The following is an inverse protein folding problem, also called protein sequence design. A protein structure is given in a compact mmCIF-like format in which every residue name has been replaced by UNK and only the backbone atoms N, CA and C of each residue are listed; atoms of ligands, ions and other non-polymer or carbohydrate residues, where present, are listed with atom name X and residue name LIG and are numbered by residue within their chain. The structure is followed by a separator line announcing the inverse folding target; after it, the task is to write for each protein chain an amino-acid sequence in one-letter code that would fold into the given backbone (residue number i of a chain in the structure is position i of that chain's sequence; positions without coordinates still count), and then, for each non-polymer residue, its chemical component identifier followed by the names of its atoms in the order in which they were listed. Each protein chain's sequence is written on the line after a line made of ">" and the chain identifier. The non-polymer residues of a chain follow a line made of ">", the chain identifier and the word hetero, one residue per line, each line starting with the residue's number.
data_IF_009476881531
#
_entry.id   IF_009476881531
#
_cell.length_a   1.000
_cell.length_b   1.000
_cell.length_c   1.000
_cell.angle_alpha   90.00
_cell.angle_beta   90.00
_cell.angle_gamma   90.00
#
_symmetry.space_group_name_H-M   'P 1'
#
loop_
_entity.id
_entity.type
_entity.pdbx_description
1 polymer ?
#
# COMPACT_ATOMS: atom_id res chain seq x y z
N UNK A 1 -6.01 21.91 10.69
CA UNK A 1 -7.34 21.51 10.21
C UNK A 1 -7.17 19.82 9.72
N UNK A 2 -6.76 19.18 11.54
CA UNK A 2 -7.69 19.26 12.19
C UNK A 2 -8.86 18.41 12.05
N UNK A 3 -9.69 17.25 11.96
CA UNK A 3 -11.09 16.86 12.46
C UNK A 3 -10.02 15.55 13.25
N UNK A 4 -9.61 15.43 14.39
CA UNK A 4 -9.69 13.94 15.14
C UNK A 4 -9.51 14.95 16.45
N UNK A 5 -10.95 15.57 17.12
CA UNK A 5 -10.94 16.05 18.11
C UNK A 5 -12.55 15.57 18.67
N UNK A 6 -12.85 14.87 18.81
CA UNK A 6 -13.99 14.32 20.13
C UNK A 6 -14.10 12.67 19.99
N UNK A 7 -12.99 12.35 20.58
CA UNK A 7 -13.49 10.59 21.51
C UNK A 7 -12.19 11.40 23.02
N UNK A 8 -13.47 11.70 24.16
CA UNK A 8 -12.67 12.23 25.24
C UNK A 8 -11.98 10.91 25.68
N UNK A 9 -10.81 11.43 26.10
CA UNK A 9 -9.76 10.48 27.02
C UNK A 9 -10.14 10.43 28.17
N UNK A 10 -10.79 8.89 28.28
CA UNK A 10 -10.48 8.33 30.11
C UNK A 10 -9.30 8.94 30.33
N UNK A 11 -9.03 9.55 31.76
CA UNK A 11 -8.31 10.02 32.21
C UNK A 11 -7.67 8.86 33.08
N UNK A 12 -6.78 8.11 32.33
CA UNK A 12 -5.80 7.09 33.27
C UNK A 12 -4.64 7.75 33.72
N UNK A 13 -4.37 8.46 35.36
CA UNK A 13 -3.11 8.63 34.42
C UNK A 13 -2.14 7.65 35.50
N UNK A 14 -1.54 7.39 34.11
CA UNK A 14 -0.36 6.23 34.46
C UNK A 14 0.75 7.29 35.40
N UNK A 15 1.34 7.02 36.21
CA UNK A 15 2.44 7.85 36.66
C UNK A 15 3.80 7.37 35.19
N UNK A 16 4.18 8.38 34.63
CA UNK A 16 5.15 8.40 33.68
C UNK A 16 6.24 7.83 34.29
N UNK A 17 6.69 6.80 34.06
CA UNK A 17 8.28 6.31 34.25
C UNK A 17 9.18 7.66 34.28
N UNK A 18 10.24 7.32 35.48
CA UNK A 18 11.42 8.19 35.92
C UNK A 18 11.86 8.87 34.98
N UNK A 19 12.06 10.43 34.87
CA UNK A 19 12.96 11.51 34.03
C UNK A 19 14.11 11.01 33.66
N UNK A 20 15.01 9.73 34.10
CA UNK A 20 16.43 9.92 34.06
C UNK A 20 16.74 8.86 32.34
N UNK A 21 15.99 8.55 31.97
CA UNK A 21 16.03 7.97 30.39
C UNK A 21 15.74 9.17 29.42
N UNK A 22 15.84 10.41 29.50
CA UNK A 22 15.17 11.11 28.98
C UNK A 22 15.91 11.93 28.85
N UNK A 23 17.22 12.17 29.27
CA UNK A 23 18.29 13.43 29.46
C UNK A 23 19.67 12.42 28.93
N UNK A 24 19.57 11.54 28.76
CA UNK A 24 20.90 10.67 27.77
C UNK A 24 20.82 10.84 26.45
N UNK A 25 19.26 10.55 26.10
CA UNK A 25 19.03 10.77 24.68
C UNK A 25 19.13 11.97 24.02
N UNK A 26 19.27 13.15 24.40
CA UNK A 26 19.70 14.52 23.83
C UNK A 26 20.91 14.73 22.90
N UNK A 27 22.08 13.60 23.78
CA UNK A 27 23.50 13.42 23.26
C UNK A 27 24.06 12.95 22.31
N UNK A 28 22.99 11.39 22.19
CA UNK A 28 23.33 10.79 19.97
C UNK A 28 21.66 10.84 19.90
N UNK A 29 22.02 11.21 18.08
CA UNK A 29 20.04 10.63 17.31
C UNK A 29 19.66 9.40 17.70
N UNK A 30 18.59 10.03 17.64
CA UNK A 30 17.78 8.21 17.50
C UNK A 30 17.92 7.84 16.17
N UNK A 31 18.60 6.37 15.97
CA UNK A 31 18.74 5.44 15.15
C UNK A 31 17.66 5.10 14.45
N UNK A 32 16.99 4.41 13.18
CA UNK A 32 16.50 4.05 12.88
C UNK A 32 16.87 2.88 11.78
N UNK A 33 16.67 1.97 11.29
CA UNK A 33 16.99 0.97 10.24
C UNK A 33 14.89 0.68 9.88
N UNK A 34 14.92 1.22 8.29
CA UNK A 34 13.41 0.75 7.54
C UNK A 34 13.87 -0.40 6.75
N UNK A 35 13.32 -1.73 6.71
CA UNK A 35 13.96 -2.15 5.81
C UNK A 35 12.72 -2.81 5.00
N UNK A 36 12.81 -2.15 4.12
CA UNK A 36 12.18 -2.09 2.32
C UNK A 36 11.34 -1.20 2.42
N UNK A 37 11.34 -0.53 0.85
CA UNK A 37 11.07 0.90 0.53
C UNK A 37 10.05 0.32 -0.36
N UNK A 38 9.07 -0.27 0.31
CA UNK A 38 7.23 0.02 -0.32
C UNK A 38 6.27 0.72 0.35
N UNK A 39 5.40 0.26 0.15
CA UNK A 39 4.00 1.28 0.84
C UNK A 39 4.52 1.53 2.02
N UNK A 40 4.51 0.46 2.91
CA UNK A 40 5.09 0.21 4.40
C UNK A 40 6.02 0.69 5.15
N UNK A 41 7.15 0.67 4.47
CA UNK A 41 8.69 1.61 5.02
C UNK A 41 9.00 2.83 4.63
N UNK A 42 8.19 3.56 3.20
CA UNK A 42 7.92 4.34 3.02
C UNK A 42 7.22 5.07 4.12
N UNK A 43 5.99 4.78 4.06
CA UNK A 43 5.09 5.32 5.35
C UNK A 43 5.67 5.77 6.28
N UNK A 44 6.26 4.76 7.09
CA UNK A 44 6.92 4.78 8.25
C UNK A 44 7.94 5.67 8.34
N UNK A 45 8.87 5.99 7.25
CA UNK A 45 9.71 7.20 6.97
C UNK A 45 9.14 8.18 7.25
N UNK A 46 8.41 8.07 6.41
CA UNK A 46 7.17 9.81 6.46
C UNK A 46 6.72 10.03 7.56
N UNK A 47 6.40 9.20 8.47
CA UNK A 47 5.55 9.54 9.90
C UNK A 47 6.76 9.70 11.02
N UNK A 48 7.66 8.94 10.78
CA UNK A 48 9.06 9.52 11.34
C UNK A 48 9.27 10.39 12.11
N UNK A 49 9.31 11.03 10.28
CA UNK A 49 9.76 12.69 10.09
C UNK A 49 8.81 13.66 10.83
N UNK A 50 7.32 13.45 9.90
CA UNK A 50 6.53 14.15 10.46
C UNK A 50 6.18 14.22 12.05
N UNK A 51 6.10 13.25 12.83
CA UNK A 51 5.90 13.17 14.29
C UNK A 51 6.72 13.13 15.20
N UNK A 52 8.19 12.51 15.00
CA UNK A 52 9.16 13.35 15.91
C UNK A 52 9.30 14.24 16.29
N UNK A 53 9.31 14.69 17.79
CA UNK A 53 9.74 16.26 18.06
C UNK A 53 10.44 16.84 17.33
N UNK A 54 10.12 18.17 17.19
CA UNK A 54 11.06 18.85 16.52
C UNK A 54 12.64 19.23 16.96
N UNK A 55 13.16 18.64 18.19
CA UNK A 55 14.24 19.30 18.76
C UNK A 55 14.94 17.77 19.04
N UNK A 56 13.91 16.23 18.57
CA UNK A 56 14.82 15.07 18.69
C UNK A 56 15.78 15.00 17.41
N UNK A 57 16.85 15.17 17.23
CA UNK A 57 17.74 14.31 16.35
C UNK A 57 17.57 13.22 15.78
N UNK A 58 17.32 12.75 14.30
CA UNK A 58 16.86 11.41 13.93
C UNK A 58 17.67 11.20 12.88
N UNK A 59 17.94 9.95 12.47
CA UNK A 59 18.59 9.53 11.54
C UNK A 59 17.74 8.27 11.30
N UNK A 60 17.48 8.03 9.97
CA UNK A 60 16.35 7.01 9.20
C UNK A 60 17.76 6.67 8.31
N UNK A 61 18.13 5.31 8.30
CA UNK A 61 18.35 4.22 7.10
C UNK A 61 17.62 3.49 6.77
N UNK A 62 16.88 3.87 5.05
CA UNK A 62 16.02 2.95 4.53
C UNK A 62 16.72 2.22 3.80
N UNK A 63 16.63 1.20 3.89
CA UNK A 63 17.17 -0.37 3.04
C UNK A 63 16.39 -1.03 2.34
N UNK A 64 16.64 -1.20 0.79
CA UNK A 64 15.69 -2.20 0.22
C UNK A 64 17.20 -1.91 -0.99
N UNK A 65 16.82 -3.83 -1.49
CA UNK A 65 17.87 -3.98 -2.38
C UNK A 65 17.70 -3.37 -4.12
N UNK A 66 16.29 -2.66 -4.42
CA UNK A 66 16.42 -2.70 -5.58
C UNK A 66 15.83 -0.92 -5.48
N UNK A 67 15.70 -0.56 -4.58
CA UNK A 67 14.74 0.95 -3.85
C UNK A 67 13.88 1.09 -4.03
N UNK A 68 13.33 2.33 -4.30
CA UNK A 68 11.63 2.46 -3.98
C UNK A 68 10.86 1.93 -5.24
N UNK A 69 10.01 1.25 -4.34
CA UNK A 69 9.38 0.88 -5.52
C UNK A 69 9.63 -1.10 -5.93
N UNK A 70 10.48 -1.35 -5.30
CA UNK A 70 11.37 -2.40 -6.39
C UNK A 70 10.26 -3.70 -6.18
N UNK A 71 9.92 -3.68 -4.95
CA UNK A 71 8.54 -5.10 -4.80
C UNK A 71 7.21 -4.76 -5.06
N UNK A 72 6.40 -5.73 -4.74
CA UNK A 72 5.02 -5.86 -5.07
C UNK A 72 4.18 -4.04 -4.57
N UNK A 73 4.57 -3.54 -4.06
CA UNK A 73 4.19 -2.11 -3.61
C UNK A 73 4.21 -1.60 -4.92
N UNK A 74 5.45 -1.38 -6.15
CA UNK A 74 5.42 -0.93 -7.06
C UNK A 74 4.48 -1.28 -8.51
N UNK A 75 4.05 -2.60 -8.32
CA UNK A 75 3.28 -3.07 -9.34
C UNK A 75 1.63 -3.20 -9.03
N UNK A 76 1.22 -2.27 -7.56
CA UNK A 76 0.17 -2.99 -7.69
C UNK A 76 -0.50 -2.23 -8.62
N UNK A 77 -1.98 -2.06 -8.85
CA UNK A 77 -3.04 -2.29 -10.00
C UNK A 77 -3.48 -0.90 -9.52
N UNK A 78 -2.88 -0.19 -8.55
CA UNK A 78 -3.60 1.33 -8.07
C UNK A 78 -5.02 1.79 -7.92
N UNK A 79 -5.93 0.51 -7.94
CA UNK A 79 -7.32 1.28 -7.40
C UNK A 79 -7.57 1.21 -5.87
N UNK A 80 -7.93 2.46 -5.83
CA UNK A 80 -8.13 2.83 -4.60
C UNK A 80 -9.48 3.39 -4.58
N UNK A 81 -10.43 2.37 -3.55
CA UNK A 81 -11.53 2.53 -2.81
C UNK A 81 -11.94 2.06 -1.24
N UNK A 82 -12.69 2.33 -1.30
CA UNK A 82 -13.22 1.94 0.76
C UNK A 82 -13.95 0.59 0.53
N UNK A 83 -14.73 0.61 -0.67
CA UNK A 83 -15.27 -0.70 -0.53
C UNK A 83 -15.13 -1.89 -0.66
N UNK A 84 -14.29 -3.16 0.13
CA UNK A 84 -14.30 -4.50 0.10
C UNK A 84 -15.02 -4.89 0.75
N UNK A 85 -15.50 -6.66 -0.09
CA UNK A 85 -16.53 -7.34 0.37
C UNK A 85 -16.24 -7.61 1.89
N UNK A 86 -15.71 -7.67 2.69
CA UNK A 86 -15.30 -8.05 3.63
C UNK A 86 -14.97 -7.32 5.14
N UNK A 87 -14.62 -5.81 5.01
CA UNK A 87 -14.40 -5.37 6.87
C UNK A 87 -15.31 -3.30 5.98
N UNK A 88 -15.11 -2.84 7.50
CA UNK A 88 -15.58 -1.86 7.60
C UNK A 88 -14.35 -0.67 6.92
N UNK A 89 -15.59 0.05 6.26
CA UNK A 89 -14.15 1.50 5.58
C UNK A 89 -14.03 2.68 6.53
N UNK A 90 -12.30 2.41 6.56
CA UNK A 90 -11.97 3.97 6.59
C UNK A 90 -11.60 5.21 5.99
N UNK A 91 -12.09 6.15 6.36
CA UNK A 91 -11.97 7.45 5.74
C UNK A 91 -10.70 7.72 5.09
N UNK A 92 -10.41 8.36 4.08
CA UNK A 92 -9.03 8.40 3.07
C UNK A 92 -9.19 9.73 3.20
N UNK A 93 -8.81 10.66 4.09
CA UNK A 93 -9.03 11.98 4.24
C UNK A 93 -7.61 12.47 4.05
N UNK A 94 -6.29 11.55 4.52
CA UNK A 94 -5.02 12.15 4.15
C UNK A 94 -4.35 12.30 2.44
N UNK A 95 -5.31 12.20 1.67
CA UNK A 95 -5.44 12.42 0.18
C UNK A 95 -5.52 13.97 -0.64
N UNK A 96 -6.05 14.53 0.29
CA UNK A 96 -6.75 15.46 -0.40
C UNK A 96 -6.08 17.23 0.11
N UNK A 97 -4.77 17.06 0.32
CA UNK A 97 -3.46 18.00 0.40
C UNK A 97 -2.24 17.98 -0.30
N UNK A 98 -2.46 18.50 -2.06
CA UNK A 98 -1.45 19.56 -2.40
C UNK A 98 -1.07 19.09 -3.95
N UNK A 99 -2.26 20.06 -4.27
CA UNK A 99 -1.58 20.73 -5.42
C UNK A 99 -0.22 20.82 -5.79
N UNK A 100 0.58 20.26 -5.64
CA UNK A 100 2.41 20.77 -5.10
C UNK A 100 2.71 20.49 -6.84
N UNK A 101 3.44 21.72 -7.30
CA UNK A 101 3.82 21.30 -8.66
C UNK A 101 5.10 20.73 -8.84
N UNK A 102 4.65 19.72 -8.71
CA UNK A 102 5.88 18.31 -8.97
C UNK A 102 6.77 19.24 -10.32
N UNK A 103 8.44 18.75 -10.23
CA UNK A 103 9.14 19.18 -11.85
C UNK A 103 8.99 17.83 -12.44
N UNK A 104 9.40 18.72 -13.76
CA UNK A 104 9.13 18.57 -15.13
C UNK A 104 9.71 16.75 -15.37
N UNK A 105 10.25 16.01 -14.38
CA UNK A 105 10.63 14.87 -14.67
C UNK A 105 9.88 13.60 -14.53
N UNK A 106 8.74 13.59 -14.22
CA UNK A 106 7.55 12.38 -13.98
C UNK A 106 6.55 12.86 -15.01
N UNK A 107 6.52 12.45 -16.75
CA UNK A 107 6.04 12.24 -17.52
C UNK A 107 5.01 11.58 -17.77
N UNK A 108 3.75 12.17 -16.60
CA UNK A 108 2.59 11.07 -16.45
C UNK A 108 1.86 11.31 -15.58
N UNK A 109 0.66 11.00 -14.97
CA UNK A 109 -0.24 10.86 -13.66
C UNK A 109 0.57 10.33 -12.48
N UNK A 110 0.26 10.82 -11.28
CA UNK A 110 0.32 10.29 -10.05
C UNK A 110 -0.68 9.67 -9.49
N UNK A 111 -1.74 10.25 -9.84
CA UNK A 111 -3.47 10.02 -9.14
C UNK A 111 -4.54 10.46 -10.35
N UNK A 112 -5.21 9.50 -10.86
CA UNK A 112 -6.21 10.00 -11.41
C UNK A 112 -7.69 9.78 -11.28
N UNK A 113 -8.17 11.02 -11.25
CA UNK A 113 -9.13 11.18 -10.46
C UNK A 113 -10.60 11.09 -11.48
N UNK A 114 -10.80 9.64 -11.85
CA UNK A 114 -11.62 9.58 -12.89
C UNK A 114 -12.64 8.92 -12.30
N UNK A 115 -13.10 8.30 -11.11
CA UNK A 115 -13.93 6.87 -10.86
C UNK A 115 -13.54 5.63 -10.88
N UNK A 116 -14.03 4.86 -10.72
CA UNK A 116 -14.18 3.24 -10.85
C UNK A 116 -15.35 3.09 -11.06
N UNK A 117 -15.49 2.37 -11.86
CA UNK A 117 -16.88 1.48 -12.67
C UNK A 117 -16.61 -0.11 -12.38
N UNK A 118 -17.44 -0.58 -11.75
CA UNK A 118 -17.80 -1.92 -11.79
C UNK A 118 -19.16 -2.60 -11.86
N UNK A 119 -19.31 -3.57 -13.22
CA UNK A 119 -20.53 -3.59 -13.77
C UNK A 119 -20.61 -5.16 -12.62
N UNK A 120 -22.00 -5.20 -12.90
CA UNK A 120 -22.01 -6.31 -12.16
C UNK A 120 -22.41 -7.57 -12.49
N UNK A 121 -21.48 -8.76 -12.44
CA UNK A 121 -21.29 -9.65 -13.61
C UNK A 121 -22.32 -11.09 -13.15
N UNK A 122 -22.58 -11.29 -11.72
CA UNK A 122 -23.65 -11.96 -11.61
C UNK A 122 -24.09 -11.31 -10.16
N UNK A 123 -25.20 -12.64 -9.87
CA UNK A 123 -26.27 -12.36 -8.52
C UNK A 123 -25.51 -12.19 -7.06
N UNK A 124 -24.36 -12.61 -7.11
CA UNK A 124 -23.68 -12.76 -5.97
C UNK A 124 -22.53 -11.29 -5.99
N UNK A 125 -22.22 -10.91 -6.54
CA UNK A 125 -21.56 -9.74 -6.75
C UNK A 125 -22.98 -8.59 -6.89
N UNK A 126 -24.08 -8.74 -7.41
CA UNK A 126 -24.94 -7.44 -7.61
C UNK A 126 -25.41 -7.01 -5.85
N UNK A 127 -25.52 -8.80 -5.11
CA UNK A 127 -26.20 -8.51 -4.07
C UNK A 127 -25.13 -7.51 -3.02
N UNK A 128 -23.66 -7.78 -3.22
CA UNK A 128 -22.57 -7.27 -2.27
C UNK A 128 -22.49 -5.74 -2.98
N UNK A 129 -22.66 -5.12 -3.51
CA UNK A 129 -22.18 -4.40 -4.33
C UNK A 129 -23.86 -3.42 -3.92
N UNK A 130 -24.95 -3.89 -3.93
CA UNK A 130 -26.29 -2.86 -2.91
C UNK A 130 -26.22 -2.89 -1.82
N UNK A 131 -25.22 -4.15 -1.43
CA UNK A 131 -25.21 -3.24 0.32
C UNK A 131 -24.21 -2.45 0.54
N UNK A 132 -23.19 -2.49 -0.49
CA UNK A 132 -22.40 -1.55 0.06
C UNK A 132 -22.80 -0.07 -0.55
N UNK A 133 -23.43 0.02 -1.96
CA UNK A 133 -24.08 1.70 -2.29
C UNK A 133 -25.36 2.13 -0.89
N UNK A 134 -26.11 0.98 -0.44
CA UNK A 134 -26.96 1.59 0.94
C UNK A 134 -26.08 2.19 1.63
N UNK A 135 -24.78 1.60 2.12
CA UNK A 135 -24.15 1.92 3.39
C UNK A 135 -22.79 2.53 2.74
N UNK A 136 -22.74 3.12 1.80
CA UNK A 136 -21.57 4.26 1.32
C UNK A 136 -21.00 5.27 2.32
N UNK A 137 -20.05 5.01 2.18
CA UNK A 137 -19.29 6.40 2.80
C UNK A 137 -19.73 7.86 2.09
N UNK A 138 -19.75 8.77 3.14
CA UNK A 138 -20.00 10.01 2.55
C UNK A 138 -18.98 10.65 1.03
N UNK A 139 -17.74 10.10 1.65
CA UNK A 139 -16.42 10.31 1.22
C UNK A 139 -15.76 9.85 -0.15
N UNK A 140 -17.01 8.52 -0.48
CA UNK A 140 -16.82 7.61 -2.07
C UNK A 140 -18.21 7.18 -2.14
N UNK A 141 -19.13 8.35 -2.57
CA UNK A 141 -20.53 7.35 -3.03
C UNK A 141 -20.69 6.23 -4.27
N UNK A 142 -21.34 5.73 -4.01
CA UNK A 142 -22.21 4.73 -5.36
C UNK A 142 -23.29 5.08 -5.41
N UNK A 143 -22.44 4.96 -7.02
CA UNK A 143 -23.85 5.40 -7.82
C UNK A 143 -24.21 4.30 -8.88
N UNK A 144 -25.54 3.21 -8.35
CA UNK A 144 -26.21 2.63 -9.26
C UNK A 144 -26.59 3.15 -10.15
N UNK A 145 -25.76 2.84 -11.62
CA UNK A 145 -26.16 3.16 -12.71
C UNK A 145 -26.52 2.24 -14.20
N UNK A 146 -27.78 2.19 -14.54
CA UNK A 146 -28.11 0.98 -16.10
C UNK A 146 -26.62 1.34 -16.74
N UNK A 147 -27.34 0.27 -17.65
CA UNK A 147 -26.24 -0.07 -18.90
C UNK A 147 -26.04 1.07 -19.51
N UNK A 148 -27.73 2.11 -19.83
CA UNK A 148 -26.88 3.36 -21.26
C UNK A 148 -26.19 4.17 -20.03
N UNK A 149 -26.41 4.75 -18.24
CA UNK A 149 -25.46 5.15 -18.26
C UNK A 149 -24.18 5.07 -17.85
N UNK A 150 -23.51 3.69 -17.93
CA UNK A 150 -22.43 3.34 -18.03
C UNK A 150 -21.69 3.14 -19.17
N UNK A 151 -22.16 3.29 -20.49
CA UNK A 151 -21.58 3.58 -21.82
C UNK A 151 -21.63 4.33 -22.10
N UNK A 152 -22.19 5.68 -21.73
CA UNK A 152 -21.90 7.06 -21.19
C UNK A 152 -20.79 7.35 -21.41
N UNK A 153 -20.46 6.73 -20.38
CA UNK A 153 -19.10 6.74 -19.19
C UNK A 153 -18.07 5.89 -20.25
N UNK A 154 -18.08 4.71 -20.47
CA UNK A 154 -16.90 3.79 -21.12
C UNK A 154 -17.95 3.23 -22.20
N UNK A 155 -17.71 3.33 -23.46
CA UNK A 155 -18.45 3.05 -24.87
C UNK A 155 -18.30 1.65 -25.03
N UNK A 156 -19.21 0.76 -24.97
CA UNK A 156 -18.95 -0.26 -25.36
C UNK A 156 -18.71 -1.70 -24.87
N UNK A 157 -19.34 -0.51 -23.22
CA UNK A 157 -18.84 -1.72 -21.82
C UNK A 157 -19.98 -2.78 -21.61
N UNK A 158 -19.67 -3.56 -21.65
CA UNK A 158 -20.70 -5.38 -21.72
C UNK A 158 -21.11 -5.15 -20.01
N UNK A 159 -22.61 -5.15 -19.37
CA UNK A 159 -23.53 -4.77 -18.32
C UNK A 159 -24.18 -5.91 -18.37
N UNK A 160 -24.01 -7.73 -17.41
CA UNK A 160 -24.46 -8.16 -17.79
C UNK A 160 -26.14 -8.16 -17.26
N UNK A 161 -26.17 -7.77 -16.06
CA UNK A 161 -27.61 -7.62 -15.22
C UNK A 161 -27.90 -6.44 -15.50
N UNK A 162 -27.36 -5.54 -16.41
CA UNK A 162 -28.10 -3.93 -16.60
C UNK A 162 -27.83 -2.76 -15.59
N UNK A 163 -26.76 -3.36 -14.62
CA UNK A 163 -26.39 -2.64 -13.38
C UNK A 163 -25.26 -2.57 -13.18
N UNK A 164 -24.48 -1.63 -13.24
CA UNK A 164 -22.95 -1.21 -12.69
C UNK A 164 -22.67 -0.23 -11.19
N UNK A 165 -21.69 -0.45 -10.86
CA UNK A 165 -21.74 0.60 -9.71
C UNK A 165 -20.56 1.43 -10.23
N UNK A 166 -20.87 2.98 -9.81
CA UNK A 166 -20.17 3.74 -10.04
C UNK A 166 -19.39 4.70 -9.02
N UNK A 167 -18.55 4.75 -8.61
CA UNK A 167 -17.79 5.42 -7.69
C UNK A 167 -16.45 6.38 -8.18
N UNK A 168 -17.51 7.53 -8.40
CA UNK A 168 -16.62 8.76 -8.39
C UNK A 168 -15.34 9.51 -8.28
N UNK A 169 -15.46 9.27 -6.79
CA UNK A 169 -14.47 9.89 -5.87
C UNK A 169 -13.16 8.67 -5.91
N UNK A 170 -13.65 7.55 -5.94
CA UNK A 170 -12.33 6.28 -6.47
C UNK A 170 -11.50 7.03 -7.74
N UNK A 171 -10.47 6.30 -7.23
CA UNK A 171 -9.02 7.02 -7.61
C UNK A 171 -8.04 5.61 -8.25
N UNK A 172 -7.50 6.38 -9.34
CA UNK A 172 -5.91 5.13 -9.97
C UNK A 172 -5.17 5.93 -9.29
N UNK A 173 -4.38 4.91 -8.75
CA UNK A 173 -2.76 5.76 -8.67
C UNK A 173 -2.02 4.92 -9.45
N UNK A 174 -0.93 5.40 -10.05
CA UNK A 174 0.17 5.07 -10.78
C UNK A 174 1.25 4.68 -9.61
N UNK A 175 1.28 3.71 -8.63
CA UNK A 175 1.86 3.14 -7.56
C UNK A 175 3.55 3.33 -7.43
N UNK A 176 4.12 2.86 -8.08
CA UNK A 176 5.64 3.41 -8.52
C UNK A 176 5.45 4.98 -8.75
N UNK A 177 4.72 5.43 -8.96
CA UNK A 177 5.48 7.17 -9.24
C UNK A 177 4.58 7.62 -7.88
N UNK A 178 3.96 7.15 -7.55
CA UNK A 178 3.21 7.56 -6.16
C UNK A 178 4.65 7.39 -5.29
N UNK A 179 5.20 6.33 -5.15
CA UNK A 179 6.46 5.77 -4.05
C UNK A 179 7.44 6.07 -4.34
N UNK A 180 7.53 6.69 -5.38
CA UNK A 180 9.08 7.55 -5.81
C UNK A 180 8.60 9.14 -5.53
N UNK A 181 7.50 9.54 -5.91
CA UNK A 181 7.04 11.08 -5.20
C UNK A 181 6.75 10.90 -3.13
N UNK A 182 6.60 10.10 -3.28
CA UNK A 182 6.75 9.81 -1.49
C UNK A 182 7.47 9.82 -0.64
N UNK A 183 8.94 9.15 -1.03
CA UNK A 183 10.52 9.00 -1.36
C UNK A 183 11.02 10.53 -0.96
N UNK A 184 10.88 11.34 -2.17
CA UNK A 184 10.97 12.43 -2.79
C UNK A 184 10.45 13.35 -1.19
N UNK A 185 9.14 13.34 -0.89
CA UNK A 185 8.50 13.89 -0.43
C UNK A 185 9.31 13.99 1.30
N UNK A 186 9.86 12.61 1.61
CA UNK A 186 10.37 12.52 2.80
C UNK A 186 11.80 13.05 3.12
N UNK A 187 12.61 13.50 1.47
CA UNK A 187 14.46 13.87 1.20
C UNK A 187 13.73 15.19 1.66
N UNK A 188 12.72 15.49 0.90
CA UNK A 188 12.50 17.10 1.36
C UNK A 188 12.21 17.36 2.38
N UNK A 189 11.01 16.54 3.31
CA UNK A 189 10.54 16.82 4.71
C UNK A 189 12.02 17.07 5.48
N UNK A 190 13.02 16.03 5.40
CA UNK A 190 13.98 15.95 6.34
C UNK A 190 14.90 17.04 6.07
N UNK A 191 15.33 17.36 4.70
CA UNK A 191 16.03 18.79 4.85
C UNK A 191 15.67 20.00 5.33
N UNK A 192 14.30 19.55 5.47
CA UNK A 192 13.35 21.71 5.49
C UNK A 192 13.47 21.10 7.11
N UNK A 193 13.39 20.05 7.81
CA UNK A 193 14.08 20.00 9.48
C UNK A 193 14.98 19.91 9.77
N UNK A 194 15.84 19.57 9.04
CA UNK A 194 17.39 20.17 9.13
C UNK A 194 17.85 21.60 9.20
N UNK A 195 16.96 22.31 8.08
CA UNK A 195 17.52 23.85 8.13
C UNK A 195 17.49 24.53 9.13
N UNK A 196 16.26 24.24 9.64
CA UNK A 196 15.26 24.45 11.11
C UNK A 196 16.25 25.03 12.23
N UNK A 197 17.33 24.65 12.43
CA UNK A 197 18.69 24.72 13.09
C UNK A 197 18.54 23.50 14.45
N UNK A 198 16.77 22.76 14.47
CA UNK A 198 16.95 22.60 15.79
C UNK A 198 16.88 20.52 15.25
N UNK A 199 16.79 20.20 16.29
CA UNK A 199 17.34 19.00 15.71
C UNK A 199 17.16 18.11 14.62
N UNK A 200 18.76 18.37 13.81
CA UNK A 200 18.72 17.47 12.90
C UNK A 200 18.19 16.32 12.31
N UNK A 201 17.28 16.03 11.39
CA UNK A 201 16.47 15.13 10.81
C UNK A 201 17.63 14.60 9.29
N UNK A 202 17.58 13.34 9.49
CA UNK A 202 18.59 12.24 8.20
C UNK A 202 18.12 11.39 7.56
N UNK A 203 17.82 11.35 6.44
CA UNK A 203 16.74 9.88 5.97
C UNK A 203 17.99 9.62 4.49
N UNK A 204 18.68 8.24 4.57
CA UNK A 204 19.51 7.97 3.15
C UNK A 204 18.79 6.63 3.05
N UNK A 205 18.79 6.41 1.39
CA UNK A 205 18.58 4.94 1.09
C UNK A 205 19.77 4.21 0.69
N UNK A 206 19.96 3.35 1.20
CA UNK A 206 20.65 2.49 1.15
C UNK A 206 20.09 1.09 0.30
N UNK A 207 21.15 0.89 -0.58
CA UNK A 207 20.81 -0.04 -2.03
C UNK A 207 21.49 -1.09 -1.59
N UNK A 208 21.28 -1.67 -0.21
CA UNK A 208 21.69 -3.12 0.28
C UNK A 208 20.41 -4.14 0.72
N UNK A 209 20.50 -5.14 0.62
CA UNK A 209 20.36 -6.28 1.19
C UNK A 209 20.52 -6.44 2.03
N UNK A 210 19.36 -7.08 3.58
CA UNK A 210 19.61 -7.06 5.07
C UNK A 210 19.36 -8.96 4.87
N UNK A 211 20.17 -9.60 5.30
CA UNK A 211 20.34 -10.85 5.09
C UNK A 211 19.65 -11.70 6.68
N UNK A 212 20.38 -10.89 7.90
CA UNK A 212 19.98 -11.15 8.95
C UNK A 212 19.67 -10.15 9.97
N UNK A 213 18.67 -9.77 10.98
CA UNK A 213 18.33 -9.05 11.75
C UNK A 213 19.69 -8.69 12.74
N UNK A 214 20.36 -9.55 13.13
CA UNK A 214 21.57 -9.17 13.68
C UNK A 214 22.58 -8.81 13.40
N UNK A 215 22.21 -8.21 11.95
CA UNK A 215 23.48 -7.67 11.01
C UNK A 215 23.50 -5.98 12.09
N UNK A 216 22.77 -5.58 12.11
CA UNK A 216 22.23 -4.24 12.49
C UNK A 216 22.20 -3.93 14.16
N UNK A 217 22.28 -4.98 15.10
CA UNK A 217 22.28 -5.03 16.16
C UNK A 217 23.63 -4.02 16.56
N UNK A 218 23.27 -3.29 17.51
CA UNK A 218 24.15 -2.09 18.57
C UNK A 218 24.46 -0.69 17.34
N UNK A 219 24.30 -0.83 15.85
CA UNK A 219 24.37 0.04 15.04
C UNK A 219 22.55 0.98 15.34
N UNK A 220 21.66 0.37 15.41
CA UNK A 220 20.62 0.87 15.32
C UNK A 220 19.79 1.03 16.60
N UNK A 221 19.07 2.07 17.68
CA UNK A 221 17.88 1.73 18.27
C UNK A 221 16.82 1.25 18.08
N UNK A 222 16.37 1.40 16.94
CA UNK A 222 14.95 0.73 16.48
C UNK A 222 15.18 -0.14 14.87
N UNK A 223 14.71 -0.97 14.80
CA UNK A 223 14.58 -1.78 13.45
C UNK A 223 13.21 -1.84 13.16
N UNK A 224 12.98 -1.59 11.57
CA UNK A 224 11.50 -1.13 11.34
C UNK A 224 11.54 -2.22 10.13
N UNK A 225 10.87 -3.71 10.32
CA UNK A 225 10.89 -4.96 9.26
C UNK A 225 9.61 -4.60 8.46
N UNK A 226 9.59 -3.85 7.21
CA UNK A 226 8.51 -3.80 5.96
C UNK A 226 9.15 -4.56 4.83
N UNK A 227 9.26 -5.66 4.99
CA UNK A 227 10.18 -6.57 3.54
C UNK A 227 9.07 -7.41 3.04
N UNK A 228 7.90 -6.90 3.65
CA UNK A 228 6.37 -8.00 2.84
C UNK A 228 6.94 -9.04 2.42
N UNK A 229 6.31 -10.06 1.79
CA UNK A 229 6.62 -11.44 1.72
C UNK A 229 8.09 -11.90 1.80
N UNK A 230 9.58 -10.78 1.56
CA UNK A 230 10.51 -11.46 1.88
C UNK A 230 10.61 -10.81 3.61
N UNK A 231 9.82 -11.31 4.32
CA UNK A 231 9.97 -10.58 5.73
C UNK A 231 10.07 -12.02 6.42
N UNK A 232 9.67 -13.67 5.78
CA UNK A 232 9.82 -14.67 5.92
C UNK A 232 11.07 -15.49 5.04
N UNK A 233 12.33 -14.62 4.73
CA UNK A 233 13.63 -15.32 4.37
C UNK A 233 14.49 -14.76 5.24
N UNK A 234 14.08 -13.85 6.55
CA UNK A 234 14.84 -13.75 7.35
C UNK A 234 15.13 -14.57 8.14
N UNK A 235 16.10 -15.35 8.04
CA UNK A 235 16.03 -16.27 9.80
C UNK A 235 15.80 -16.63 10.70
N UNK A 236 15.89 -15.29 11.25
CA UNK A 236 14.66 -15.25 12.97
C UNK A 236 13.33 -15.19 12.69
N UNK A 237 12.80 -15.14 11.53
CA UNK A 237 11.45 -14.45 11.54
C UNK A 237 10.83 -15.82 10.50
N UNK A 238 11.52 -16.25 9.72
CA UNK A 238 11.08 -17.84 8.60
C UNK A 238 9.92 -18.68 9.89
N UNK A 239 9.18 -18.93 8.64
CA UNK A 239 8.05 -19.66 9.62
C UNK A 239 7.19 -19.27 10.73
N UNK A 240 7.93 -18.13 11.51
CA UNK A 240 7.42 -17.31 13.11
C UNK A 240 6.03 -16.65 12.12
N UNK A 241 5.69 -15.66 11.33
CA UNK A 241 4.92 -14.87 10.88
C UNK A 241 3.79 -15.84 9.91
N UNK A 242 2.48 -15.26 10.44
CA UNK A 242 1.45 -16.32 9.86
C UNK A 242 1.20 -15.61 8.54
N UNK A 243 1.95 -15.19 7.66
CA UNK A 243 1.72 -14.88 6.07
C UNK A 243 1.63 -15.69 5.06
N UNK A 244 1.08 -15.73 4.42
CA UNK A 244 0.69 -16.35 3.13
C UNK A 244 0.95 -15.48 1.78
N UNK A 245 2.17 -16.48 1.01
CA UNK A 245 2.14 -15.81 -0.60
C UNK A 245 1.64 -15.97 -1.18
N UNK A 246 1.39 -14.97 -1.86
CA UNK A 246 0.76 -15.00 -3.23
C UNK A 246 1.78 -14.15 -4.26
N UNK A 247 1.73 -14.34 -5.60
CA UNK A 247 2.32 -13.80 -6.58
C UNK A 247 0.94 -13.39 -7.60
N UNK A 248 1.42 -11.94 -7.93
CA UNK A 248 -0.33 -11.86 -9.03
C UNK A 248 1.13 -10.96 -10.11
N UNK A 249 0.74 -11.54 -11.32
CA UNK A 249 1.05 -11.05 -12.39
C UNK A 249 0.05 -10.21 -13.42
N UNK A 250 0.52 -8.92 -13.99
CA UNK A 250 -0.28 -7.92 -13.83
C UNK A 250 0.23 -7.59 -15.87
N UNK A 251 -0.86 -7.38 -16.83
CA UNK A 251 -0.13 -7.19 -17.92
C UNK A 251 -0.25 -5.67 -17.99
N UNK A 252 0.99 -5.42 -19.42
CA UNK A 252 0.37 -3.93 -19.83
C UNK A 252 -0.11 -4.03 -21.54
N UNK A 253 -1.12 -3.78 -21.25
CA UNK A 253 -1.86 -3.39 -22.80
C UNK A 253 -1.95 -2.20 -23.50
N UNK A 254 -2.23 -2.25 -24.64
CA UNK A 254 -1.43 -0.95 -25.22
C UNK A 254 -2.44 -0.95 -26.23
N UNK A 255 -3.26 0.13 -26.83
CA UNK A 255 -4.44 0.41 -28.01
C UNK A 255 -3.30 0.23 -29.00
N UNK A 256 -3.31 -0.46 -30.54
CA UNK A 256 -2.42 -0.50 -31.66
C UNK A 256 -2.83 1.20 -32.16
N UNK A 257 -2.05 1.41 -32.83
CA UNK A 257 -2.18 3.20 -33.28
C UNK A 257 -3.16 3.37 -34.69
N UNK A 258 -3.31 2.09 -35.39
CA UNK A 258 -4.43 1.92 -36.14
C UNK A 258 -5.77 1.46 -35.90
N UNK A 259 -6.31 1.43 -34.38
CA UNK A 259 -7.56 1.15 -34.18
C UNK A 259 -8.15 2.87 -33.86
N UNK A 260 -8.86 2.79 -34.66
CA UNK A 260 -9.85 4.49 -34.96
C UNK A 260 -10.59 4.73 -33.81
N UNK A 261 -10.94 4.04 -32.34
CA UNK A 261 -11.38 4.65 -31.52
C UNK A 261 -10.23 4.37 -30.09
N UNK A 262 -10.51 5.45 -29.38
CA UNK A 262 -9.56 5.65 -27.99
C UNK A 262 -10.19 5.23 -26.93
N UNK A 263 -9.63 4.73 -25.43
CA UNK A 263 -10.32 4.61 -24.86
C UNK A 263 -10.42 6.25 -24.11
N UNK A 264 -12.04 6.18 -23.55
CA UNK A 264 -12.20 7.30 -23.29
C UNK A 264 -11.03 8.58 -22.17
N UNK A 265 -11.26 9.64 -22.49
CA UNK A 265 -9.93 10.60 -22.01
C UNK A 265 -10.18 10.59 -20.56
N UNK A 266 -11.88 10.82 -19.73
CA UNK A 266 -12.18 10.92 -18.70
C UNK A 266 -12.96 9.59 -18.67
N UNK A 267 -12.50 8.61 -18.87
CA UNK A 267 -12.87 7.10 -18.57
C UNK A 267 -12.76 6.95 -17.46
N UNK A 268 -13.39 6.13 -16.00
CA UNK A 268 -13.13 5.35 -15.13
C UNK A 268 -12.06 4.34 -15.07
N UNK A 269 -11.32 3.91 -14.43
CA UNK A 269 -10.86 2.55 -14.41
C UNK A 269 -11.88 1.54 -13.99
N UNK A 270 -11.78 -0.03 -14.44
CA UNK A 270 -13.05 -0.96 -14.29
C UNK A 270 -12.54 -2.04 -13.44
N UNK A 271 -13.09 -1.80 -12.26
CA UNK A 271 -13.21 -3.28 -11.95
C UNK A 271 -13.87 -4.60 -11.74
N UNK A 272 -13.65 -5.83 -12.11
CA UNK A 272 -14.48 -6.60 -12.35
C UNK A 272 -13.18 -8.18 -11.80
N UNK A 273 -13.76 -9.27 -12.11
CA UNK A 273 -12.93 -10.53 -11.69
C UNK A 273 -11.52 -10.36 -12.17
N UNK A 274 -11.21 -9.73 -13.54
CA UNK A 274 -10.16 -8.64 -13.88
C UNK A 274 -10.10 -7.23 -14.05
N UNK A 275 -9.43 -6.72 -13.33
CA UNK A 275 -9.17 -4.53 -13.08
C UNK A 275 -8.34 -4.71 -14.17
N UNK A 276 -9.46 -3.59 -14.62
CA UNK A 276 -8.35 -2.66 -15.56
C UNK A 276 -8.05 -1.30 -15.30
N UNK A 277 -6.72 -1.16 -14.89
CA UNK A 277 -6.06 0.00 -14.44
C UNK A 277 -5.83 1.13 -15.76
N UNK A 278 -6.55 2.25 -16.05
CA UNK A 278 -6.37 2.89 -17.05
C UNK A 278 -5.27 3.67 -17.14
N UNK A 279 -3.99 3.95 -17.42
CA UNK A 279 -2.98 4.92 -17.65
C UNK A 279 -2.82 5.69 -18.42
N UNK A 280 -4.21 5.72 -19.89
CA UNK A 280 -4.13 6.52 -20.57
C UNK A 280 -4.79 6.07 -21.62
N UNK A 281 -5.76 6.88 -22.72
CA UNK A 281 -6.53 6.46 -24.11
C UNK A 281 -6.21 5.11 -24.71
N UNK A 282 -4.16 4.89 -24.61
CA UNK A 282 -3.72 3.81 -25.36
C UNK A 282 -3.12 3.28 -24.58
N UNK A 283 -3.14 2.96 -23.53
CA UNK A 283 -2.39 2.07 -22.38
C UNK A 283 -3.12 2.12 -21.10
N UNK A 284 -3.11 0.99 -20.43
CA UNK A 284 -3.48 0.08 -19.24
C UNK A 284 -3.31 -1.19 -18.28
N UNK A 285 -3.05 -1.19 -17.44
CA UNK A 285 -2.94 -2.43 -16.89
C UNK A 285 -3.79 -3.57 -16.74
N UNK A 286 -3.72 -4.49 -16.88
CA UNK A 286 -4.84 -5.70 -16.61
C UNK A 286 -4.83 -6.56 -15.42
N UNK A 287 -5.22 -6.99 -13.89
CA UNK A 287 -4.85 -7.32 -13.30
C UNK A 287 -5.85 -8.36 -12.57
N UNK A 288 -5.38 -9.00 -11.66
CA UNK A 288 -3.99 -9.82 -11.70
C UNK A 288 -4.49 -11.34 -11.40
N UNK A 289 -3.59 -12.33 -12.02
CA UNK A 289 -3.38 -13.62 -11.68
C UNK A 289 -3.15 -14.08 -10.43
N UNK A 290 -3.16 -15.33 -9.69
CA UNK A 290 -3.37 -15.32 -8.16
C UNK A 290 -2.58 -16.92 -8.16
N UNK A 291 -1.11 -17.07 -7.78
CA UNK A 291 -0.06 -17.85 -7.51
C UNK A 291 0.21 -18.11 -6.01
N UNK A 292 -0.77 -18.87 -4.99
CA UNK A 292 -0.56 -19.20 -3.76
C UNK A 292 0.47 -19.82 -3.60
N UNK A 293 0.97 -19.75 -2.54
CA UNK A 293 2.76 -20.20 -1.94
C UNK A 293 3.49 -20.22 -2.79
N UNK A 294 3.46 -19.41 -3.65
CA UNK A 294 4.99 -18.81 -4.77
C UNK A 294 6.24 -18.04 -3.65
N UNK A 295 6.95 -18.49 -3.96
CA UNK A 295 8.51 -17.99 -3.49
C UNK A 295 9.19 -17.11 -4.51
N UNK A 296 8.43 -17.01 -5.58
CA UNK A 296 9.04 -16.15 -6.53
C UNK A 296 8.70 -14.74 -6.57
N UNK A 297 9.58 -13.89 -5.96
CA UNK A 297 9.88 -12.40 -5.31
C UNK A 297 10.26 -11.43 -7.00
N UNK A 298 10.80 -12.34 -7.41
CA UNK A 298 11.33 -11.45 -9.21
C UNK A 298 10.25 -10.60 -9.63
N UNK A 299 10.54 -9.29 -9.78
CA UNK A 299 9.49 -8.95 -10.80
C UNK A 299 9.62 -9.32 -12.09
N UNK A 300 10.20 -9.45 -12.93
CA UNK A 300 10.27 -9.97 -13.81
C UNK A 300 9.42 -11.32 -14.31
N UNK A 301 8.81 -11.17 -15.40
CA UNK A 301 8.07 -12.08 -15.99
C UNK A 301 8.30 -12.35 -17.31
N UNK A 302 8.72 -13.95 -17.89
CA UNK A 302 8.91 -14.85 -18.57
C UNK A 302 7.81 -14.51 -19.50
N UNK A 303 8.18 -15.01 -21.20
CA UNK A 303 7.17 -14.87 -21.73
C UNK A 303 6.10 -15.90 -21.90
N UNK A 304 6.64 -17.12 -21.64
CA UNK A 304 5.74 -18.12 -21.20
C UNK A 304 4.26 -17.73 -20.08
N UNK A 305 4.97 -17.31 -18.51
CA UNK A 305 4.34 -16.45 -17.98
C UNK A 305 3.72 -15.81 -17.98
N UNK A 306 3.90 -14.60 -19.01
CA UNK A 306 3.13 -13.13 -19.96
C UNK A 306 1.80 -13.95 -20.24
N UNK A 307 2.19 -14.96 -21.32
CA UNK A 307 1.38 -15.66 -22.29
C UNK A 307 -0.18 -16.74 -21.27
N UNK A 308 0.79 -17.03 -20.14
CA UNK A 308 -0.13 -17.94 -19.36
C UNK A 308 -1.33 -16.48 -18.70
N UNK A 309 -0.34 -15.61 -18.03
CA UNK A 309 -1.77 -14.68 -17.70
C UNK A 309 -2.58 -14.00 -18.72
N UNK A 310 -2.01 -13.87 -20.02
CA UNK A 310 -2.89 -13.35 -20.77
C UNK A 310 -4.21 -14.29 -21.34
N UNK A 311 -3.63 -15.62 -21.30
CA UNK A 311 -4.62 -16.50 -21.50
C UNK A 311 -5.59 -16.35 -20.14
N UNK A 312 -5.16 -16.25 -19.15
CA UNK A 312 -6.07 -16.24 -17.98
C UNK A 312 -6.89 -15.19 -17.95
N UNK A 313 -6.01 -13.62 -18.22
CA UNK A 313 -6.76 -12.52 -17.77
C UNK A 313 -7.66 -11.63 -18.83
N UNK A 314 -7.20 -12.41 -19.95
CA UNK A 314 -8.17 -11.63 -21.32
C UNK A 314 -9.23 -11.66 -21.07
N UNK A 315 -10.08 -12.92 -21.00
CA UNK A 315 -11.04 -13.45 -21.02
C UNK A 315 -12.20 -12.90 -19.89
N UNK A 316 -11.22 -12.93 -18.65
CA UNK A 316 -12.19 -12.21 -17.19
C UNK A 316 -12.19 -10.55 -17.97
N UNK A 317 -10.96 -10.24 -18.71
CA UNK A 317 -11.31 -8.53 -18.90
C UNK A 317 -12.27 -8.37 -20.22
N UNK A 318 -12.73 -9.20 -20.98
CA UNK A 318 -13.14 -8.74 -22.43
C UNK A 318 -14.64 -9.41 -21.91
N UNK A 319 -15.02 -9.79 -20.74
CA UNK A 319 -16.30 -10.74 -20.40
C UNK A 319 -17.13 -8.75 -19.97
N UNK A 320 -16.49 -7.80 -19.61
CA UNK A 320 -16.77 -6.40 -19.47
C UNK A 320 -16.27 -5.16 -19.70
N UNK A 321 -15.48 -5.48 -21.03
CA UNK A 321 -14.99 -4.79 -22.06
C UNK A 321 -14.65 -5.65 -23.01
N UNK A 322 -15.40 -5.41 -24.05
CA UNK A 322 -14.94 -6.60 -24.97
C UNK A 322 -14.00 -5.89 -26.30
N UNK A 323 -13.52 -4.59 -26.15
CA UNK A 323 -12.58 -3.94 -27.17
C UNK A 323 -11.05 -4.41 -26.83
N UNK A 324 -11.71 -4.81 -25.36
CA UNK A 324 -10.07 -5.24 -25.38
C UNK A 324 -8.84 -6.39 -25.86
N UNK A 325 -9.83 -7.18 -26.44
CA UNK A 325 -9.12 -8.01 -27.29
C UNK A 325 -8.58 -7.46 -28.54
N UNK A 326 -8.73 -6.50 -28.98
CA UNK A 326 -8.03 -5.67 -29.76
C UNK A 326 -6.73 -5.05 -29.22
N UNK A 327 -6.36 -5.28 -28.27
CA UNK A 327 -5.14 -4.79 -27.22
C UNK A 327 -3.89 -5.82 -27.35
N UNK A 328 -3.08 -4.97 -27.83
CA UNK A 328 -1.46 -5.74 -27.41
C UNK A 328 -1.01 -5.87 -26.65
N UNK A 329 -0.71 -6.80 -26.67
CA UNK A 329 0.59 -6.81 -24.84
C UNK A 329 1.90 -6.34 -25.13
N UNK A 330 1.84 -4.96 -24.30
CA UNK A 330 2.73 -4.26 -24.60
C UNK A 330 4.51 -4.68 -23.07
N UNK A 331 3.47 -5.54 -22.40
CA UNK A 331 4.47 -6.47 -21.33
C UNK A 331 4.35 -6.65 -20.27
N UNK A 332 4.43 -7.68 -19.14
CA UNK A 332 3.96 -8.17 -18.03
C UNK A 332 5.35 -7.82 -16.71
N UNK A 333 4.38 -7.81 -15.91
CA UNK A 333 5.12 -7.56 -14.27
C UNK A 333 5.06 -7.98 -13.04
N UNK A 334 5.37 -8.85 -11.93
CA UNK A 334 4.58 -9.48 -11.01
C UNK A 334 5.18 -9.07 -9.73
N UNK A 335 4.31 -9.27 -8.46
CA UNK A 335 4.55 -8.55 -7.52
C UNK A 335 4.03 -9.86 -6.60
N UNK A 336 4.90 -10.35 -5.71
CA UNK A 336 4.66 -11.51 -4.73
C UNK A 336 4.14 -10.43 -3.21
N UNK A 337 2.57 -10.71 -3.21
CA UNK A 337 2.45 -10.18 -1.62
C UNK A 337 2.49 -11.31 -0.53
N UNK A 338 2.45 -10.92 0.33
CA UNK A 338 2.58 -11.17 1.82
C UNK A 338 1.17 -11.04 2.22
N UNK A 339 0.19 -11.70 2.42
CA UNK A 339 -1.09 -12.05 2.31
C UNK A 339 -1.48 -12.44 3.99
N UNK A 340 -2.04 -11.47 4.83
CA UNK A 340 -2.30 -11.77 6.37
C UNK A 340 -3.37 -12.98 6.89
N UNK A 341 -3.02 -13.38 7.39
CA UNK A 341 -3.87 -14.83 7.85
C UNK A 341 -5.92 -14.02 8.09
N UNK A 342 -6.88 -14.96 7.55
CA UNK A 342 -7.75 -14.41 7.87
C UNK A 342 -8.58 -14.81 9.16
N UNK A 343 -8.96 -13.93 9.98
CA UNK A 343 -9.65 -13.67 11.08
C UNK A 343 -11.05 -13.30 10.85
N UNK A 344 -11.59 -13.86 12.31
CA UNK A 344 -13.18 -13.13 11.93
C UNK A 344 -13.66 -11.43 11.99
N UNK A 345 -12.09 -10.70 12.19
CA UNK A 345 -12.16 -9.43 11.89
C UNK A 345 -11.75 -9.12 10.30
N UNK A 346 -11.67 -10.10 9.75
CA UNK A 346 -11.34 -10.07 8.07
C UNK A 346 -9.59 -10.19 8.10
N UNK A 347 -9.05 -9.73 7.20
CA UNK A 347 -7.84 -9.92 6.60
C UNK A 347 -6.69 -8.96 7.16
N UNK A 348 -6.31 -8.63 8.29
CA UNK A 348 -5.49 -7.67 9.19
C UNK A 348 -4.07 -7.54 8.79
N UNK A 349 -3.90 -6.59 8.55
CA UNK A 349 -1.74 -6.46 8.66
C UNK A 349 -1.59 -6.99 10.01
N UNK A 350 -0.19 -7.39 9.67
CA UNK A 350 0.16 -7.74 11.10
C UNK A 350 1.31 -6.47 11.49
N UNK A 351 1.35 -6.26 12.69
CA UNK A 351 2.40 -4.99 13.92
C UNK A 351 2.78 -5.43 14.80
N UNK A 352 3.09 -4.84 15.44
CA UNK A 352 3.54 -4.96 16.85
C UNK A 352 5.27 -5.50 16.88
N UNK A 353 5.84 -5.47 17.80
CA UNK A 353 7.27 -5.28 18.63
C UNK A 353 7.63 -6.79 18.78
N UNK A 354 8.91 -7.35 17.66
CA UNK A 354 9.10 -8.77 17.43
C UNK A 354 9.94 -9.22 18.53
N UNK A 355 10.47 -8.60 19.32
CA UNK A 355 11.92 -8.80 20.07
C UNK A 355 11.61 -10.16 20.90
N UNK A 356 10.44 -10.74 21.22
CA UNK A 356 10.09 -11.77 21.68
C UNK A 356 10.08 -13.22 21.17
N UNK A 357 10.67 -12.72 19.59
CA UNK A 357 10.52 -13.97 18.54
C UNK A 357 12.17 -13.93 18.15
N UNK A 358 12.89 -13.37 18.86
CA UNK A 358 14.24 -12.68 18.41
C UNK A 358 14.99 -12.87 20.02
N UNK A 359 15.85 -12.91 20.25
CA UNK A 359 16.81 -13.47 21.85
C UNK A 359 16.54 -12.80 22.69
N UNK A 360 17.01 -12.84 24.09
CA UNK A 360 16.59 -12.49 24.72
C UNK A 360 17.69 -11.36 25.23
N UNK A 361 18.85 -11.01 24.89
CA UNK A 361 19.71 -9.94 24.89
C UNK A 361 19.73 -8.68 24.19
N UNK A 362 18.63 -8.19 23.07
CA UNK A 362 18.37 -7.14 22.22
C UNK A 362 19.05 -5.78 22.85
N UNK A 363 20.16 -5.36 22.05
CA UNK A 363 20.36 -3.77 22.30
C UNK A 363 19.12 -2.84 21.66
N UNK A 364 18.67 -3.64 20.76
CA UNK A 364 17.53 -2.75 20.22
C UNK A 364 16.03 -3.13 19.83
N UNK A 365 14.90 -2.22 19.67
CA UNK A 365 13.49 -2.41 19.45
C UNK A 365 13.60 -2.72 17.76
N UNK A 366 13.25 -4.18 17.52
CA UNK A 366 12.12 -4.56 16.48
C UNK A 366 10.97 -4.50 16.06
N UNK A 367 10.59 -4.18 15.32
CA UNK A 367 8.92 -3.51 14.99
C UNK A 367 8.70 -4.51 13.52
N UNK A 368 7.43 -4.89 13.35
CA UNK A 368 6.78 -5.76 12.35
C UNK A 368 5.83 -4.78 11.71
N UNK A 369 6.04 -4.14 10.44
CA UNK A 369 4.98 -3.86 9.73
C UNK A 369 4.86 -4.59 8.59
N UNK A 370 3.51 -5.25 8.56
CA UNK A 370 3.70 -6.56 7.27
C UNK A 370 2.59 -6.91 6.87
N UNK A 371 2.41 -8.14 6.30
CA UNK A 371 1.10 -8.37 5.68
C UNK A 371 -0.02 -7.68 5.12
N UNK A 372 0.38 -6.64 3.99
CA UNK A 372 -0.25 -5.51 3.43
C UNK A 372 -1.65 -6.24 2.16
N UNK A 373 -0.71 -7.57 2.39
CA UNK A 373 -1.63 -8.18 1.07
C UNK A 373 -2.20 -7.05 -0.39
N UNK A 374 -3.12 -7.49 -0.78
CA UNK A 374 -3.88 -5.96 -1.85
C UNK A 374 -4.29 -5.13 -1.41
N UNK A 375 -4.26 -5.20 0.03
CA UNK A 375 -4.65 -3.62 0.19
C UNK A 375 -3.77 -2.60 0.67
N UNK A 376 -2.72 -3.01 0.24
CA UNK A 376 -1.39 -2.03 1.16
C UNK A 376 -1.18 -0.29 0.86
N UNK A 377 -1.67 0.03 -0.14
CA UNK A 377 -2.44 1.43 -0.80
C UNK A 377 -3.22 2.14 -0.27
N UNK A 378 -4.04 1.25 0.74
CA UNK A 378 -5.10 1.86 1.43
C UNK A 378 -4.70 1.78 2.87
N UNK A 379 -4.46 1.28 3.18
CA UNK A 379 -3.69 0.93 4.78
C UNK A 379 -2.54 1.70 5.03
N UNK A 380 -1.52 1.77 4.30
CA UNK A 380 -0.21 1.84 4.06
C UNK A 380 0.58 3.42 5.20
N UNK A 381 -0.45 4.24 4.99
CA UNK A 381 -0.56 5.49 5.70
C UNK A 381 -0.79 6.01 7.28
N UNK A 382 -2.33 4.94 8.04
CA UNK A 382 -2.11 4.90 9.20
C UNK A 382 -1.70 4.21 9.64
N UNK A 383 -1.40 2.92 9.34
CA UNK A 383 -0.68 1.70 9.37
C UNK A 383 1.22 1.96 9.63
N UNK A 384 1.78 3.06 8.69
CA UNK A 384 2.62 3.66 9.13
C UNK A 384 2.78 4.90 10.02
N UNK A 385 1.98 5.93 10.28
CA UNK A 385 1.76 6.28 11.39
C UNK A 385 1.78 5.92 12.43
N UNK A 386 0.94 5.14 12.81
CA UNK A 386 0.69 3.81 14.07
C UNK A 386 2.12 3.05 14.24
N UNK A 387 3.08 2.70 13.58
CA UNK A 387 4.45 2.28 13.81
C UNK A 387 4.90 3.35 13.95
N UNK A 388 5.23 4.61 13.73
CA UNK A 388 5.82 5.40 13.85
C UNK A 388 6.07 6.18 15.44
N UNK A 389 4.70 6.41 15.90
CA UNK A 389 4.19 6.74 16.93
C UNK A 389 4.73 5.53 17.67
N UNK A 390 4.46 4.01 17.69
CA UNK A 390 4.67 2.73 18.72
C UNK A 390 6.65 3.45 19.09
N UNK A 391 7.06 3.66 18.02
CA UNK A 391 8.47 3.23 17.26
C UNK A 391 9.35 4.56 18.32
N UNK A 392 8.58 5.89 18.11
CA UNK A 392 8.61 7.14 18.93
C UNK A 392 8.69 7.24 20.51
N UNK A 393 7.41 6.38 20.89
CA UNK A 393 7.00 6.38 22.49
C UNK A 393 8.18 5.13 23.03
N UNK A 394 8.23 4.08 22.28
CA UNK A 394 8.53 2.80 22.67
C UNK A 394 7.51 2.29 22.53
N UNK A 395 6.18 2.21 22.43
CA UNK A 395 5.26 1.41 23.46
C UNK A 395 4.77 0.94 22.01
N UNK A 396 4.23 -0.19 22.25
CA UNK A 396 3.28 -1.45 21.55
C UNK A 396 2.03 -0.92 21.75
N UNK A 397 1.13 -0.57 23.00
CA UNK A 397 0.46 -0.09 23.60
C UNK A 397 -0.73 0.45 22.74
N UNK A 398 0.19 1.43 21.57
CA UNK A 398 -0.75 2.53 21.09
C UNK A 398 -1.19 1.46 19.98
N UNK A 399 -1.04 0.62 19.27
CA UNK A 399 -1.20 -0.19 18.35
C UNK A 399 -2.17 -0.99 18.73
N UNK A 400 -3.55 -0.83 18.03
CA UNK A 400 -5.17 -1.58 18.40
C UNK A 400 -4.75 -3.02 18.32
N UNK A 401 -5.41 -3.54 19.16
CA UNK A 401 -5.00 -5.30 19.79
C UNK A 401 -5.22 -5.75 18.49
N UNK A 402 -5.99 -5.63 17.52
CA UNK A 402 -6.52 -6.90 16.39
C UNK A 402 -5.20 -6.90 15.09
N UNK A 403 -4.45 -5.87 15.31
CA UNK A 403 -2.83 -5.35 14.45
C UNK A 403 -1.66 -6.63 15.04
N UNK A 404 -1.90 -6.63 16.49
CA UNK A 404 -1.38 -7.49 16.98
C UNK A 404 -1.43 -8.57 17.78
N UNK A 405 -2.85 -8.99 17.73
CA UNK A 405 -3.37 -9.99 18.17
C UNK A 405 -2.61 -11.37 17.76
N UNK A 406 -2.20 -11.79 16.23
CA UNK A 406 -1.29 -12.40 15.60
C UNK A 406 -0.43 -13.26 16.15
N UNK A 407 0.31 -12.58 17.25
CA UNK A 407 1.07 -12.54 18.16
C UNK A 407 0.67 -13.87 19.97
N UNK A 408 -0.73 -14.11 19.60
CA UNK A 408 -0.81 -14.82 20.55
C UNK A 408 -1.62 -16.47 20.23
N UNK A 409 -1.38 -16.26 18.77
CA UNK A 409 -1.82 -17.40 18.44
C UNK A 409 -0.72 -17.73 18.07
N UNK A 410 -0.54 -19.33 19.04
CA UNK A 410 0.57 -20.20 18.97
C UNK A 410 0.04 -21.52 18.43
#
# INVERSE_FOLDING_TARGET
>A
MLLFDSISPLTHSGKLTSPVLLSSLFQRPLRCAVLGAGFAGLSVAWHLLKQSPMDLRLHIDLYDEVGVGGGASGVSGGLLHPYSPKEQAVSSEELDSETGQFGHDFGGFIVRRRGILRPATNMKTLNVLNDNAQSCLASCKIEIIDKDAAQKLVPHIHVPSNLAFYMPEAVNVNSLRYLKALFLACQNLAKELSASGFGRKKLCLLKKSVCELRELEGEYDAVIICLGAKADLLPELAGRLPLRSCRGVILHLQLPDNMGEDYPDHGPSILSDAWLAIQGNHSLYVGSTWEWKSRNSSPNVSSDEASNALQELLPKASAVYPGITGWTLAGARAGLRAMPPLTPHGSLPLLGCVNNLLSENLKCKYWLLGGLGSRGLFYHGWLGKLTAEAVISCNEQIIPSELTSWKNKR
#
